data_IF_566506668653
#
_entry.id   IF_566506668653
#
_cell.length_a   1.000
_cell.length_b   1.000
_cell.length_c   1.000
_cell.angle_alpha   90.00
_cell.angle_beta   90.00
_cell.angle_gamma   90.00
#
_symmetry.space_group_name_H-M   'P 1'
#
loop_
_entity.id
_entity.type
_entity.pdbx_description
1 polymer ?
#
# COMPACT_ATOMS: atom_id res chain seq x y z
N UNK A 1 -17.86 -9.97 9.30
CA UNK A 1 -16.58 -9.95 9.27
C UNK A 1 -16.68 -9.48 11.38
N UNK A 2 -16.52 -10.71 12.20
CA UNK A 2 -16.86 -10.53 13.53
C UNK A 2 -15.23 -11.65 14.16
N UNK A 3 -15.29 -11.51 15.86
CA UNK A 3 -14.13 -12.53 16.19
C UNK A 3 -14.39 -13.61 16.27
N UNK A 4 -13.56 -14.59 15.93
CA UNK A 4 -13.40 -16.24 16.37
C UNK A 4 -14.42 -16.87 17.82
N UNK A 5 -14.40 -16.12 18.55
CA UNK A 5 -15.25 -16.71 19.85
C UNK A 5 -16.86 -16.54 19.24
N UNK A 6 -16.90 -16.07 18.06
CA UNK A 6 -18.26 -16.55 17.91
C UNK A 6 -18.80 -17.66 17.12
N UNK A 7 -17.56 -18.50 16.66
CA UNK A 7 -17.83 -19.89 15.76
C UNK A 7 -18.59 -20.49 16.44
N UNK A 8 -19.05 -20.81 17.54
CA UNK A 8 -19.81 -22.48 17.85
C UNK A 8 -21.10 -21.94 18.99
N UNK A 9 -21.25 -20.49 18.97
CA UNK A 9 -22.37 -20.03 19.10
C UNK A 9 -23.43 -19.03 18.58
N UNK A 10 -23.04 -17.94 18.09
CA UNK A 10 -24.20 -16.94 17.30
C UNK A 10 -23.47 -17.26 15.58
N UNK A 11 -22.70 -17.63 15.21
CA UNK A 11 -22.52 -17.83 13.80
C UNK A 11 -23.35 -19.58 13.51
N UNK A 12 -23.40 -20.80 14.15
CA UNK A 12 -24.29 -21.74 14.20
C UNK A 12 -25.86 -21.09 14.46
N UNK A 13 -25.77 -20.48 15.47
CA UNK A 13 -27.50 -20.38 15.70
C UNK A 13 -28.26 -18.79 14.45
N UNK A 14 -27.21 -18.48 13.84
CA UNK A 14 -27.83 -17.53 12.85
C UNK A 14 -28.05 -18.09 11.59
N UNK A 15 -26.93 -19.56 11.26
CA UNK A 15 -26.76 -20.17 10.00
C UNK A 15 -28.26 -21.01 10.59
N UNK A 16 -28.28 -21.62 11.94
CA UNK A 16 -30.13 -22.65 11.70
C UNK A 16 -31.67 -21.69 11.59
N UNK A 17 -31.27 -20.19 12.16
CA UNK A 17 -32.29 -19.38 12.04
C UNK A 17 -32.38 -18.73 10.76
N UNK A 18 -31.42 -18.67 9.85
CA UNK A 18 -31.38 -18.40 8.61
C UNK A 18 -32.35 -19.49 7.66
N UNK A 19 -31.66 -21.18 8.01
CA UNK A 19 -32.49 -22.16 7.44
C UNK A 19 -33.76 -22.13 7.87
N UNK A 20 -34.32 -21.75 8.78
CA UNK A 20 -35.76 -22.02 9.33
C UNK A 20 -36.45 -20.93 8.66
N UNK A 21 -35.88 -19.51 8.38
CA UNK A 21 -36.71 -18.42 7.36
C UNK A 21 -36.60 -18.93 6.55
N UNK A 22 -35.43 -19.72 5.66
CA UNK A 22 -35.84 -20.54 4.05
C UNK A 22 -37.12 -21.26 4.65
N UNK A 23 -36.85 -22.46 5.11
CA UNK A 23 -37.96 -23.42 5.23
C UNK A 23 -39.66 -22.81 5.12
N UNK A 24 -39.40 -21.40 6.14
CA UNK A 24 -40.89 -20.75 5.98
C UNK A 24 -41.03 -20.07 4.54
N UNK A 25 -40.16 -19.91 3.86
CA UNK A 25 -40.00 -18.92 2.59
C UNK A 25 -39.96 -17.42 2.74
N UNK A 26 -39.55 -17.32 3.69
CA UNK A 26 -39.08 -15.57 4.17
C UNK A 26 -37.90 -15.19 3.54
N UNK A 27 -36.92 -16.34 3.23
CA UNK A 27 -35.72 -15.80 2.00
C UNK A 27 -35.15 -17.04 1.49
N UNK A 28 -34.67 -16.76 0.22
CA UNK A 28 -34.43 -17.73 -0.84
C UNK A 28 -32.89 -17.93 -0.78
N UNK A 29 -32.46 -18.06 0.06
CA UNK A 29 -30.67 -18.87 0.28
C UNK A 29 -30.59 -19.48 1.58
N UNK A 30 -29.48 -20.29 1.38
CA UNK A 30 -29.60 -21.16 2.47
C UNK A 30 -28.01 -21.11 3.26
N UNK A 31 -27.32 -20.02 2.87
CA UNK A 31 -26.64 -19.81 4.18
C UNK A 31 -26.52 -17.98 4.39
N UNK A 32 -26.58 -17.85 5.32
CA UNK A 32 -26.92 -15.81 5.97
C UNK A 32 -25.64 -15.12 4.95
N UNK A 33 -24.39 -16.06 5.69
CA UNK A 33 -23.25 -14.79 5.02
C UNK A 33 -22.20 -15.54 3.68
N UNK A 34 -21.66 -15.06 2.25
CA UNK A 34 -21.17 -15.41 1.66
C UNK A 34 -19.75 -15.54 1.95
N UNK A 35 -19.46 -15.03 3.06
CA UNK A 35 -18.10 -14.51 3.03
C UNK A 35 -17.68 -14.04 4.83
N UNK A 36 -17.05 -15.16 5.32
CA UNK A 36 -16.80 -14.84 6.91
C UNK A 36 -15.17 -13.95 7.10
N UNK A 37 -14.67 -13.18 7.69
CA UNK A 37 -13.55 -12.67 8.14
C UNK A 37 -13.73 -12.90 9.55
N UNK A 38 -12.96 -13.31 10.18
CA UNK A 38 -12.19 -13.54 11.23
C UNK A 38 -11.44 -12.62 12.10
N UNK A 39 -11.67 -11.27 12.12
CA UNK A 39 -10.65 -10.60 12.87
C UNK A 39 -10.05 -11.02 13.98
N UNK A 40 -8.44 -10.61 13.93
CA UNK A 40 -7.67 -10.92 15.34
C UNK A 40 -7.87 -9.76 16.57
N UNK A 41 -7.59 -10.12 17.39
CA UNK A 41 -7.93 -9.56 18.94
C UNK A 41 -6.82 -7.94 19.05
N UNK A 42 -7.32 -7.70 19.40
CA UNK A 42 -6.47 -6.18 20.08
C UNK A 42 -6.12 -6.60 21.16
N UNK A 43 -4.14 -6.45 21.28
CA UNK A 43 -3.95 -7.28 22.82
C UNK A 43 -3.17 -5.54 23.30
N UNK A 44 -3.19 -5.88 24.73
CA UNK A 44 -2.01 -5.05 25.61
C UNK A 44 -1.46 -4.87 26.43
N UNK A 45 -0.23 -5.09 26.59
CA UNK A 45 1.11 -5.58 27.73
C UNK A 45 0.51 -7.17 27.56
N UNK A 46 0.68 -8.09 26.44
CA UNK A 46 0.72 -9.33 26.43
C UNK A 46 -0.32 -9.98 26.06
N UNK A 47 -1.65 -9.20 26.49
CA UNK A 47 -2.73 -9.66 27.21
C UNK A 47 -4.17 -9.24 26.35
N UNK A 48 -5.39 -10.18 26.03
CA UNK A 48 -6.27 -9.28 25.18
C UNK A 48 -6.98 -8.25 26.63
N UNK A 49 -7.56 -7.59 26.02
CA UNK A 49 -7.77 -6.34 26.32
C UNK A 49 -9.27 -6.59 27.62
N UNK A 50 -9.22 -6.08 28.92
CA UNK A 50 -10.11 -6.10 29.27
C UNK A 50 -10.09 -5.38 31.08
N UNK A 51 -11.61 -5.16 31.49
CA UNK A 51 -11.41 -4.12 32.70
C UNK A 51 -10.92 -4.66 33.55
N UNK A 52 -10.77 -6.17 34.45
CA UNK A 52 -10.51 -6.48 35.39
C UNK A 52 -8.91 -6.38 35.19
N UNK A 53 -8.34 -6.49 34.34
CA UNK A 53 -6.99 -6.74 33.88
C UNK A 53 -5.94 -5.20 33.98
N UNK A 54 -7.10 -3.92 33.69
CA UNK A 54 -6.83 -2.73 33.82
C UNK A 54 -5.88 -2.13 32.75
N UNK A 55 -5.97 -3.15 31.63
CA UNK A 55 -5.17 -2.92 30.53
C UNK A 55 -6.02 -2.47 29.11
N UNK A 56 -7.35 -1.71 29.26
CA UNK A 56 -8.33 -1.51 28.05
C UNK A 56 -7.74 0.37 27.91
N UNK A 57 -7.43 0.09 26.69
CA UNK A 57 -7.44 2.07 26.16
C UNK A 57 -8.72 2.10 25.96
N UNK A 58 -8.88 3.22 26.14
CA UNK A 58 -9.89 4.07 25.48
C UNK A 58 -9.79 4.47 24.30
N UNK A 59 -10.36 4.42 23.26
CA UNK A 59 -10.56 5.31 21.99
C UNK A 59 -10.53 6.36 21.98
N UNK A 60 -11.23 7.05 22.25
CA UNK A 60 -11.58 8.56 23.06
C UNK A 60 -10.54 9.40 22.98
N UNK A 61 -9.93 9.00 23.66
CA UNK A 61 -8.63 9.58 24.24
C UNK A 61 -7.94 10.20 23.19
N UNK A 62 -7.24 8.56 22.34
CA UNK A 62 -7.09 8.89 21.08
C UNK A 62 -7.45 9.69 19.91
N UNK A 63 -8.69 9.64 19.59
CA UNK A 63 -9.71 10.31 18.71
C UNK A 63 -9.30 12.06 19.19
N UNK A 64 -9.49 12.14 20.25
CA UNK A 64 -9.41 13.48 21.08
C UNK A 64 -8.41 14.38 20.12
N UNK A 65 -7.10 13.52 20.60
CA UNK A 65 -5.70 14.17 20.31
C UNK A 65 -5.05 13.98 19.31
N UNK A 66 -5.53 13.21 18.14
CA UNK A 66 -4.90 12.27 16.53
C UNK A 66 -5.66 12.21 16.13
N UNK A 67 -7.73 12.56 16.22
CA UNK A 67 -8.69 12.26 15.04
C UNK A 67 -8.69 10.90 14.84
N UNK A 68 -10.12 10.72 14.17
CA UNK A 68 -10.37 9.32 14.45
C UNK A 68 -9.50 8.67 13.22
N UNK A 69 -9.23 9.73 12.07
CA UNK A 69 -8.36 8.86 11.00
C UNK A 69 -6.96 8.25 11.30
N UNK A 70 -6.62 8.71 12.21
CA UNK A 70 -5.06 7.86 12.78
C UNK A 70 -5.41 7.20 13.58
N UNK A 71 -6.32 7.03 14.16
CA UNK A 71 -7.02 5.64 14.80
C UNK A 71 -7.32 4.23 13.54
N UNK A 72 -8.09 4.78 13.20
CA UNK A 72 -8.35 4.09 12.14
C UNK A 72 -7.33 3.46 11.54
N UNK A 73 -6.67 4.05 10.50
CA UNK A 73 -5.26 3.87 9.92
C UNK A 73 -4.24 2.88 10.33
N UNK A 74 -4.09 3.70 11.86
CA UNK A 74 -3.59 3.00 12.70
C UNK A 74 -3.91 1.32 12.74
N UNK A 75 -5.03 1.01 13.38
CA UNK A 75 -5.57 -0.20 13.44
C UNK A 75 -5.48 -1.30 12.47
N UNK A 76 -5.83 -0.48 11.04
CA UNK A 76 -5.85 -1.16 9.73
C UNK A 76 -4.23 -1.41 9.54
N UNK A 77 -3.60 -0.87 9.47
CA UNK A 77 -2.02 -1.13 9.28
C UNK A 77 -1.50 -1.95 10.23
N UNK A 78 -1.29 -1.74 11.68
CA UNK A 78 -0.23 -2.89 12.84
C UNK A 78 -0.58 -3.81 12.27
N UNK A 79 -1.21 -4.68 11.57
CA UNK A 79 -1.71 -6.17 11.41
C UNK A 79 -2.57 -7.08 10.21
N UNK A 80 -2.44 -7.63 9.89
CA UNK A 80 -3.21 -8.27 8.52
C UNK A 80 -4.78 -8.53 10.11
N UNK A 81 -5.74 -8.67 9.08
CA UNK A 81 -7.16 -8.16 9.73
C UNK A 81 -7.49 -9.57 10.88
N UNK A 82 -6.58 -10.72 10.15
CA UNK A 82 -6.66 -11.76 11.21
C UNK A 82 -5.89 -12.43 11.97
N UNK A 83 -4.72 -11.54 11.94
CA UNK A 83 -4.07 -11.51 13.30
C UNK A 83 -3.80 -10.47 14.53
N UNK A 84 -3.69 -11.26 15.35
CA UNK A 84 -3.73 -10.12 17.08
C UNK A 84 -2.74 -8.90 16.40
N UNK A 85 -3.14 -8.11 17.34
CA UNK A 85 -2.43 -6.80 17.31
C UNK A 85 -2.04 -6.45 18.62
N UNK A 86 -0.95 -5.99 18.48
CA UNK A 86 -0.41 -5.27 19.72
C UNK A 86 -0.54 -4.03 19.84
N UNK A 87 -0.87 -3.05 20.65
CA UNK A 87 -1.65 -2.12 21.22
C UNK A 87 -0.41 -1.54 21.14
N UNK A 88 0.15 -0.22 20.22
CA UNK A 88 1.31 0.45 19.78
C UNK A 88 1.11 1.68 20.08
N UNK A 89 1.31 2.88 20.91
CA UNK A 89 1.30 4.03 20.96
C UNK A 89 2.32 4.94 19.75
N UNK A 90 3.50 4.38 19.61
CA UNK A 90 4.46 4.45 18.65
C UNK A 90 4.16 4.48 17.26
N UNK A 91 3.05 3.57 17.15
CA UNK A 91 2.38 3.02 15.86
C UNK A 91 1.07 3.53 15.97
N UNK A 92 0.25 4.61 16.57
CA UNK A 92 -0.26 5.68 16.66
C UNK A 92 0.59 6.44 15.97
N UNK A 93 1.25 6.83 16.59
CA UNK A 93 2.48 8.28 16.43
C UNK A 93 3.16 8.15 14.70
N UNK A 94 3.05 6.72 14.28
CA UNK A 94 3.69 6.45 13.12
C UNK A 94 2.50 6.83 12.20
N UNK A 95 1.10 6.65 12.19
CA UNK A 95 0.08 6.47 11.55
C UNK A 95 -0.08 8.36 11.73
N UNK A 96 -0.33 8.87 12.53
CA UNK A 96 -0.35 10.44 12.59
C UNK A 96 0.48 11.02 11.80
N UNK A 97 1.86 10.75 11.93
CA UNK A 97 2.90 11.39 10.87
C UNK A 97 2.61 11.06 9.44
N UNK A 98 2.23 9.89 9.19
CA UNK A 98 1.75 9.56 8.13
C UNK A 98 0.96 10.15 6.93
N UNK A 99 -0.20 10.44 8.03
CA UNK A 99 -1.51 11.40 7.38
C UNK A 99 -0.89 12.92 7.33
N UNK A 100 -0.35 13.22 8.44
CA UNK A 100 0.43 14.72 8.24
C UNK A 100 1.07 14.63 7.26
N UNK A 101 1.98 13.85 6.60
CA UNK A 101 2.86 14.01 5.42
C UNK A 101 2.14 13.85 4.14
N UNK A 102 0.84 13.69 4.30
CA UNK A 102 -0.09 13.56 2.61
C UNK A 102 -0.57 14.87 2.86
N UNK A 103 -1.07 15.17 4.07
CA UNK A 103 -1.51 16.61 4.44
C UNK A 103 -0.62 17.87 3.67
N UNK A 104 0.32 17.48 4.40
CA UNK A 104 1.58 18.84 3.85
C UNK A 104 1.86 18.76 2.15
N UNK A 105 2.20 17.29 1.63
CA UNK A 105 2.45 17.26 0.34
C UNK A 105 0.89 17.85 -0.46
N UNK A 106 0.13 17.10 -0.43
CA UNK A 106 -0.93 18.43 -0.93
C UNK A 106 -1.32 19.73 -0.75
N UNK A 107 -1.22 20.00 0.39
CA UNK A 107 -1.25 21.39 0.97
C UNK A 107 0.01 22.44 0.17
N UNK A 108 1.16 22.00 0.38
CA UNK A 108 2.29 22.75 -0.40
C UNK A 108 2.31 22.73 -1.72
N UNK A 109 1.29 22.01 -2.41
CA UNK A 109 1.46 21.80 -4.14
C UNK A 109 0.09 21.79 -4.29
N UNK A 110 -0.61 22.63 -3.74
CA UNK A 110 -2.14 23.04 -3.95
C UNK A 110 -2.52 23.81 -5.43
N UNK A 111 -1.82 25.02 -5.94
CA UNK A 111 -1.90 25.67 -6.53
C UNK A 111 -1.82 24.91 -7.85
N UNK A 112 -0.49 23.88 -7.87
CA UNK A 112 0.59 23.19 -8.89
C UNK A 112 -0.47 21.76 -8.97
N UNK A 113 -0.83 21.71 -8.16
CA UNK A 113 -1.82 20.47 -8.47
C UNK A 113 -3.51 20.51 -9.06
N UNK A 114 -3.86 21.74 -9.00
CA UNK A 114 -5.16 22.60 -9.30
C UNK A 114 -4.88 22.97 -10.74
N UNK A 115 -3.35 23.27 -10.99
CA UNK A 115 -3.40 23.64 -12.14
C UNK A 115 -3.00 22.27 -13.06
N UNK A 116 -2.49 21.49 -12.72
CA UNK A 116 -2.29 20.33 -13.48
C UNK A 116 -3.62 19.20 -14.02
N UNK A 117 -4.61 19.26 -12.86
CA UNK A 117 -5.79 19.04 -13.35
C UNK A 117 -6.00 19.76 -14.02
N UNK A 118 -6.21 20.95 -14.60
CA UNK A 118 -7.03 21.61 -15.26
C UNK A 118 -6.13 21.46 -17.05
N UNK A 119 -5.06 21.12 -16.86
CA UNK A 119 -4.03 20.90 -18.08
C UNK A 119 -4.36 20.05 -18.96
N UNK A 120 -4.56 20.42 -20.27
CA UNK A 120 -4.99 20.09 -21.42
C UNK A 120 -4.60 18.38 -21.84
N UNK A 121 -4.74 17.92 -22.86
CA UNK A 121 -4.03 16.88 -22.86
C UNK A 121 -2.31 17.37 -23.84
N UNK A 122 -1.23 16.91 -23.66
CA UNK A 122 0.68 17.11 -23.98
C UNK A 122 1.04 16.40 -24.45
N UNK A 123 1.71 16.42 -25.80
CA UNK A 123 2.63 15.16 -26.24
C UNK A 123 3.95 15.44 -25.62
N UNK A 124 4.33 16.39 -24.90
CA UNK A 124 5.48 16.90 -24.48
C UNK A 124 6.40 15.88 -23.42
N UNK A 125 7.40 15.52 -24.11
CA UNK A 125 8.45 14.85 -23.87
C UNK A 125 8.62 14.28 -22.21
N UNK A 126 7.99 13.46 -21.54
CA UNK A 126 8.64 13.02 -20.08
C UNK A 126 10.06 12.67 -19.77
N UNK A 127 10.54 13.48 -18.41
CA UNK A 127 11.46 12.77 -17.66
C UNK A 127 11.37 11.73 -16.96
N UNK A 128 12.56 10.89 -17.01
CA UNK A 128 12.57 9.64 -16.66
C UNK A 128 11.44 9.52 -14.83
N UNK A 129 11.52 10.86 -13.99
CA UNK A 129 11.41 10.94 -13.16
C UNK A 129 9.37 10.27 -13.19
N UNK A 130 9.38 11.48 -13.71
CA UNK A 130 7.85 11.66 -14.06
C UNK A 130 7.31 10.18 -14.62
N UNK A 131 8.07 9.65 -15.88
CA UNK A 131 7.40 8.37 -16.33
C UNK A 131 7.26 7.66 -15.44
N UNK A 132 8.40 7.24 -14.47
CA UNK A 132 8.65 6.16 -13.07
C UNK A 132 7.40 7.03 -12.12
N UNK A 133 7.17 8.20 -12.15
CA UNK A 133 6.04 8.26 -11.00
C UNK A 133 4.47 7.82 -11.51
N UNK A 134 4.20 8.04 -13.05
CA UNK A 134 3.02 7.70 -14.04
C UNK A 134 3.48 5.65 -13.03
N UNK A 135 4.30 4.90 -13.80
CA UNK A 135 4.09 3.85 -13.42
C UNK A 135 3.81 3.54 -12.35
N UNK A 136 4.37 4.71 -11.08
CA UNK A 136 4.28 4.05 -9.39
C UNK A 136 2.73 4.30 -8.98
N UNK A 137 2.33 5.52 -9.75
CA UNK A 137 0.84 5.30 -9.77
C UNK A 137 -0.06 4.72 -9.84
N UNK A 138 0.13 3.95 -11.08
CA UNK A 138 -1.18 2.88 -11.91
C UNK A 138 -0.45 1.15 -10.94
N UNK A 139 0.67 1.08 -10.66
CA UNK A 139 0.92 0.35 -9.79
C UNK A 139 0.55 0.24 -8.49
N UNK A 140 0.72 1.35 -8.04
CA UNK A 140 0.16 1.48 -6.47
C UNK A 140 -1.46 1.88 -6.37
N UNK A 141 -1.71 1.80 -7.14
CA UNK A 141 -3.56 1.09 -7.80
C UNK A 141 -4.15 0.38 -7.82
N UNK A 142 -3.13 -0.76 -8.66
CA UNK A 142 -3.39 -1.92 -8.89
C UNK A 142 -3.20 -2.62 -7.63
N UNK A 143 -1.52 -2.56 -6.89
CA UNK A 143 -1.97 -3.51 -5.54
C UNK A 143 -2.97 -3.26 -4.74
N UNK A 144 -3.25 -1.48 -4.82
CA UNK A 144 -4.15 -1.45 -3.66
C UNK A 144 -5.49 -2.15 -3.63
N UNK A 145 -5.97 -2.02 -4.90
CA UNK A 145 -7.53 -2.75 -5.09
C UNK A 145 -7.35 -4.46 -4.96
N UNK A 146 -5.97 -4.80 -5.75
CA UNK A 146 -5.86 -6.21 -5.05
C UNK A 146 -6.01 -6.65 -3.44
N UNK A 147 -5.15 -5.85 -2.79
CA UNK A 147 -5.08 -5.70 -1.04
C UNK A 147 -6.46 -5.43 -0.83
N UNK A 148 -7.16 -4.39 -0.76
CA UNK A 148 -8.31 -3.82 -0.74
C UNK A 148 -9.22 -5.43 -0.95
N UNK A 149 -9.92 -5.31 -1.70
CA UNK A 149 -10.92 -5.64 -2.63
C UNK A 149 -11.05 -6.96 -2.29
N UNK A 150 -9.92 -7.56 -2.51
CA UNK A 150 -10.24 -9.44 -2.62
C UNK A 150 -9.59 -9.47 -1.77
N UNK A 151 -8.48 -9.49 -1.15
CA UNK A 151 -7.83 -10.24 -0.44
C UNK A 151 -7.64 -9.59 1.13
N UNK A 152 -8.31 -8.52 1.44
CA UNK A 152 -8.59 -7.37 2.25
C UNK A 152 -7.08 -7.20 3.13
N UNK A 153 -6.14 -7.47 2.81
CA UNK A 153 -4.75 -6.72 3.09
C UNK A 153 -4.51 -5.56 3.60
N UNK A 154 -5.87 -4.83 4.17
CA UNK A 154 -5.73 -3.65 4.60
C UNK A 154 -3.82 -3.03 4.84
N UNK A 155 -3.49 -3.96 5.53
CA UNK A 155 -2.03 -3.09 6.19
C UNK A 155 -0.97 -3.22 4.99
N UNK A 156 -1.27 -3.88 3.85
CA UNK A 156 -0.37 -3.74 2.71
C UNK A 156 -0.80 -2.50 1.71
N UNK A 157 -2.18 -2.50 1.76
CA UNK A 157 -2.97 -1.33 0.51
C UNK A 157 -2.61 -0.26 2.02
N UNK A 158 -2.30 0.19 2.95
CA UNK A 158 -2.21 1.22 3.36
C UNK A 158 -0.31 1.43 3.22
N UNK A 159 0.08 0.40 3.69
CA UNK A 159 1.65 0.49 2.94
C UNK A 159 1.82 0.99 1.67
N UNK A 160 1.46 0.63 0.36
CA UNK A 160 0.75 1.40 -1.12
C UNK A 160 0.92 2.71 -1.09
N UNK A 161 -0.23 3.18 -0.03
CA UNK A 161 -0.31 4.37 0.02
C UNK A 161 0.99 4.97 0.64
N UNK A 162 1.55 4.57 1.41
CA UNK A 162 3.07 4.79 2.09
C UNK A 162 4.44 4.89 1.30
N UNK A 163 4.19 3.91 0.39
CA UNK A 163 5.45 4.33 -0.79
C UNK A 163 5.13 5.04 -1.87
N UNK A 164 4.11 5.41 -2.76
CA UNK A 164 2.78 6.35 -3.34
C UNK A 164 3.74 7.46 -3.16
N UNK A 165 2.88 7.51 -1.58
CA UNK A 165 3.67 8.75 -0.88
C UNK A 165 4.64 9.41 -1.55
N UNK A 166 5.88 8.76 -1.31
CA UNK A 166 7.43 8.85 -1.06
C UNK A 166 7.82 8.53 -2.53
N UNK A 167 6.98 7.95 -3.18
CA UNK A 167 6.88 7.87 -5.54
C UNK A 167 6.82 10.07 -5.34
N UNK A 168 5.82 10.49 -5.09
CA UNK A 168 5.66 11.70 -5.18
C UNK A 168 6.14 12.83 -5.08
N UNK A 169 7.02 12.35 -3.33
CA UNK A 169 7.78 13.59 -3.16
C UNK A 169 8.88 13.06 -3.43
N UNK A 170 9.88 12.86 -4.03
CA UNK A 170 10.56 12.39 -5.14
C UNK A 170 10.71 13.94 -6.05
N UNK A 171 9.36 13.83 -6.42
CA UNK A 171 9.52 15.36 -7.48
C UNK A 171 9.67 16.76 -6.69
N UNK A 172 10.81 17.48 -6.82
CA UNK A 172 11.28 18.01 -5.54
C UNK A 172 10.55 19.72 -6.74
N UNK A 173 10.81 20.00 -7.71
CA UNK A 173 10.58 21.23 -8.21
C UNK A 173 9.23 21.14 -9.20
N UNK A 174 8.05 20.97 -8.79
CA UNK A 174 6.85 20.51 -10.11
C UNK A 174 6.14 21.97 -10.05
N UNK A 175 6.63 23.10 -9.86
CA UNK A 175 6.38 23.87 -10.90
C UNK A 175 7.21 23.82 -12.14
N UNK A 176 8.49 23.61 -12.22
CA UNK A 176 9.09 23.78 -13.10
C UNK A 176 8.76 22.61 -14.22
N UNK A 177 7.56 21.67 -14.12
CA UNK A 177 7.10 20.52 -14.66
C UNK A 177 6.73 21.27 -16.60
N UNK A 178 6.67 20.78 -17.40
CA UNK A 178 6.08 21.15 -18.51
C UNK A 178 4.27 20.34 -18.37
N UNK A 179 3.87 20.96 -19.74
CA UNK A 179 2.41 20.62 -19.42
C UNK A 179 1.98 18.99 -18.82
N UNK A 180 2.50 18.60 -20.17
CA UNK A 180 2.27 16.76 -20.18
C UNK A 180 2.66 16.31 -18.78
N UNK A 181 3.74 16.58 -18.21
CA UNK A 181 4.18 16.05 -16.91
C UNK A 181 3.46 16.23 -15.60
N UNK A 182 2.87 17.79 -15.75
CA UNK A 182 2.15 18.45 -14.34
C UNK A 182 1.03 17.71 -14.52
N UNK A 183 0.10 16.90 -15.62
CA UNK A 183 -0.78 16.26 -15.61
C UNK A 183 -0.67 15.23 -14.85
N UNK A 184 0.58 14.73 -15.15
CA UNK A 184 0.48 13.56 -14.48
C UNK A 184 1.19 13.52 -12.92
N UNK A 185 2.19 14.44 -12.65
CA UNK A 185 1.99 14.59 -11.15
C UNK A 185 0.30 15.31 -10.53
N UNK A 186 -0.26 15.92 -11.18
CA UNK A 186 -1.49 16.23 -10.68
C UNK A 186 -2.33 14.50 -10.19
N UNK A 187 -2.79 14.10 -11.19
CA UNK A 187 -3.01 12.94 -11.45
C UNK A 187 -2.51 11.77 -10.22
N UNK A 188 -1.25 12.09 -9.72
CA UNK A 188 -0.94 11.19 -8.71
C UNK A 188 -1.26 11.83 -7.58
N UNK A 189 -1.05 12.95 -7.16
CA UNK A 189 -1.57 13.48 -6.03
C UNK A 189 -2.79 13.29 -6.00
N UNK A 190 -3.47 13.56 -6.45
CA UNK A 190 -5.19 13.53 -6.30
C UNK A 190 -5.39 12.19 -6.74
N UNK A 191 -4.83 11.22 -6.40
CA UNK A 191 -5.23 9.91 -6.65
C UNK A 191 -5.18 9.54 -4.93
N UNK A 192 -3.83 9.73 -4.27
CA UNK A 192 -3.71 9.90 -3.20
C UNK A 192 -4.67 9.39 -1.87
N UNK A 193 -5.69 10.63 -2.03
CA UNK A 193 -6.55 10.92 -1.44
C UNK A 193 -7.69 9.95 -1.68
N UNK A 194 -7.56 9.60 -2.80
CA UNK A 194 -9.03 8.20 -3.13
C UNK A 194 -8.76 7.20 -2.40
N UNK A 195 -7.23 6.73 -2.44
CA UNK A 195 -7.12 5.59 -1.91
C UNK A 195 -7.06 5.20 -0.62
N UNK A 196 -7.10 6.93 0.21
CA UNK A 196 -6.88 6.97 1.93
C UNK A 196 -8.31 6.78 2.01
N UNK A 197 -9.37 7.28 1.45
CA UNK A 197 -10.53 7.18 1.69
C UNK A 197 -11.43 6.19 2.51
N UNK A 198 -11.15 4.80 2.08
CA UNK A 198 -11.15 3.31 2.91
C UNK A 198 -11.06 3.62 4.40
N UNK A 199 -9.90 3.99 4.62
CA UNK A 199 -8.95 3.99 6.07
C UNK A 199 -8.93 5.49 6.85
N UNK A 200 -9.09 6.26 6.25
CA UNK A 200 -8.85 7.59 6.64
C UNK A 200 -10.11 8.43 5.99
N UNK A 201 -11.60 8.70 6.13
CA UNK A 201 -12.20 9.20 4.90
C UNK A 201 -12.32 10.80 5.30
N UNK A 202 -11.82 11.42 6.60
CA UNK A 202 -11.97 12.79 6.52
C UNK A 202 -10.92 13.40 6.06
N UNK A 203 -9.71 12.80 6.34
CA UNK A 203 -8.88 13.78 5.55
C UNK A 203 -8.77 13.84 3.99
N UNK A 204 -9.00 12.61 3.75
CA UNK A 204 -9.16 11.95 2.59
C UNK A 204 -10.13 13.22 1.73
N UNK A 205 -11.30 13.35 2.28
CA UNK A 205 -12.14 14.50 1.76
C UNK A 205 -12.00 15.52 1.92
N UNK A 206 -11.18 16.36 3.00
CA UNK A 206 -10.76 18.09 3.52
C UNK A 206 -9.39 18.25 2.09
N UNK A 207 -8.85 17.15 1.84
CA UNK A 207 -7.90 17.05 0.69
C UNK A 207 -8.52 17.21 -0.95
N UNK A 208 -9.78 16.69 -1.01
CA UNK A 208 -10.28 16.30 -2.29
C UNK A 208 -10.88 17.61 -2.33
N UNK A 209 -11.55 18.04 -1.60
CA UNK A 209 -12.19 19.43 -1.90
C UNK A 209 -11.42 20.81 -1.50
N UNK A 210 -10.06 20.51 -0.94
CA UNK A 210 -8.87 21.44 -1.52
C UNK A 210 -8.46 21.94 -2.32
N UNK A 211 -8.43 20.75 -2.69
CA UNK A 211 -8.19 20.68 -4.64
C UNK A 211 -9.13 21.36 -5.87
N UNK A 212 -10.22 21.52 -5.07
CA UNK A 212 -11.27 22.04 -5.79
C UNK A 212 -12.01 21.14 -6.44
N UNK A 213 -12.56 19.68 -6.03
CA UNK A 213 -13.64 19.25 -6.85
C UNK A 213 -14.77 19.38 -5.98
N UNK A 214 -15.40 19.33 -7.00
CA UNK A 214 -17.03 19.97 -6.58
C UNK A 214 -17.95 18.61 -5.60
N UNK A 215 -17.77 17.11 -6.47
CA UNK A 215 -18.34 16.50 -5.92
C UNK A 215 -17.66 15.83 -4.49
N UNK A 216 -18.41 15.15 -3.42
CA UNK A 216 -17.89 14.25 -2.60
C UNK A 216 -17.09 13.33 -2.99
N UNK A 217 -16.21 12.99 -2.59
CA UNK A 217 -15.02 11.81 -2.85
C UNK A 217 -15.34 10.49 -3.00
N UNK A 218 -16.63 10.27 -2.00
CA UNK A 218 -17.72 9.10 -1.55
C UNK A 218 -18.50 8.84 -3.46
N UNK A 219 -18.83 10.12 -4.15
CA UNK A 219 -19.61 9.79 -5.26
C UNK A 219 -18.53 9.96 -6.33
N UNK A 220 -16.98 9.96 -6.52
CA UNK A 220 -16.30 9.67 -7.18
C UNK A 220 -15.75 8.38 -7.62
N UNK A 221 -16.17 7.02 -7.11
CA UNK A 221 -15.59 6.12 -7.20
C UNK A 221 -14.39 5.55 -6.16
N UNK A 222 -14.01 4.60 -6.85
CA UNK A 222 -12.03 4.19 -6.35
C UNK A 222 -11.30 4.36 -7.59
N UNK A 223 -9.86 4.61 -7.19
CA UNK A 223 -8.98 4.81 -8.28
C UNK A 223 -8.96 3.59 -8.98
N UNK A 224 -9.02 4.16 -10.37
CA UNK A 224 -8.62 2.84 -11.39
C UNK A 224 -6.94 2.81 -12.42
N UNK A 225 -6.51 1.97 -12.82
CA UNK A 225 -5.21 1.51 -13.37
C UNK A 225 -5.66 1.94 -14.90
N UNK A 226 -4.11 1.46 -15.10
CA UNK A 226 -4.59 1.41 -16.99
C UNK A 226 -3.13 0.24 -16.86
N UNK A 227 -3.22 -0.72 -17.44
CA UNK A 227 -2.71 -1.81 -17.96
C UNK A 227 -1.80 -1.55 -18.24
N UNK A 228 -1.35 -0.50 -19.49
CA UNK A 228 -0.42 -0.23 -20.20
C UNK A 228 0.59 0.45 -19.43
N UNK A 229 0.34 1.18 -18.14
CA UNK A 229 1.43 2.06 -17.53
C UNK A 229 2.18 0.89 -16.49
N UNK A 230 1.83 -0.14 -16.92
CA UNK A 230 2.19 -1.22 -15.40
C UNK A 230 3.33 -2.22 -16.38
N UNK A 231 3.90 -1.40 -17.35
CA UNK A 231 4.93 -1.65 -17.53
C UNK A 231 6.64 -1.30 -17.44
N UNK A 232 7.55 -1.72 -17.17
CA UNK A 232 8.84 -0.99 -17.13
C UNK A 232 9.74 -1.58 -18.18
N UNK A 233 10.62 -0.12 -18.53
CA UNK A 233 11.72 -0.43 -19.78
C UNK A 233 12.57 -1.30 -18.97
N UNK A 234 12.89 -1.16 -17.46
CA UNK A 234 13.76 -1.62 -16.77
C UNK A 234 13.66 -2.12 -15.48
N UNK A 235 14.48 -3.53 -15.10
CA UNK A 235 13.77 -3.96 -13.45
C UNK A 235 15.19 -3.92 -12.71
N UNK A 236 14.81 -3.71 -11.42
CA UNK A 236 16.11 -3.89 -10.60
C UNK A 236 15.70 -5.67 -9.78
N UNK A 237 17.23 -5.62 -9.85
CA UNK A 237 18.00 -6.89 -9.41
C UNK A 237 18.39 -7.04 -8.07
N UNK A 238 17.81 -7.54 -6.82
CA UNK A 238 18.79 -7.55 -6.02
C UNK A 238 19.87 -8.59 -6.14
N UNK A 239 21.74 -7.94 -5.93
CA UNK A 239 22.41 -9.16 -6.10
C UNK A 239 22.83 -9.74 -4.80
N UNK A 240 23.33 -10.45 -4.48
CA UNK A 240 23.41 -11.41 -3.29
C UNK A 240 24.60 -12.44 -3.23
N UNK A 241 25.42 -12.71 -2.81
CA UNK A 241 25.98 -13.92 -2.22
C UNK A 241 25.73 -14.42 -0.58
N UNK A 242 25.72 -15.48 -1.51
CA UNK A 242 25.61 -16.62 -0.14
C UNK A 242 24.34 -16.04 1.15
N UNK A 243 24.18 -15.69 0.31
CA UNK A 243 22.15 -15.41 0.79
C UNK A 243 22.21 -13.85 1.31
N UNK A 244 22.89 -12.90 1.37
CA UNK A 244 23.22 -11.77 1.63
C UNK A 244 23.62 -10.63 0.64
N UNK A 245 22.85 -9.24 0.87
CA UNK A 245 22.70 -8.65 -0.28
C UNK A 245 24.02 -8.03 -0.17
N UNK A 246 24.20 -8.22 -1.37
CA UNK A 246 26.01 -7.29 -2.19
C UNK A 246 25.60 -6.34 -3.28
N UNK A 247 24.78 -5.76 -3.88
CA UNK A 247 25.09 -4.99 -4.86
C UNK A 247 22.74 -4.81 -5.37
N UNK A 248 22.41 -3.89 -6.28
CA UNK A 248 21.54 -3.45 -7.29
C UNK A 248 22.16 -3.42 -8.60
N UNK A 249 21.39 -4.22 -9.28
CA UNK A 249 21.50 -4.05 -10.97
C UNK A 249 19.94 -3.54 -11.52
N UNK A 250 20.20 -2.38 -12.25
CA UNK A 250 19.08 -2.04 -12.81
C UNK A 250 19.03 -1.94 -14.25
N UNK A 251 18.25 -3.01 -15.30
CA UNK A 251 18.73 -3.22 -16.21
C UNK A 251 17.48 -3.90 -17.07
N UNK A 252 17.63 -3.51 -18.23
CA UNK A 252 16.25 -3.77 -19.61
C UNK A 252 15.61 -5.04 -18.80
N UNK A 253 13.86 -5.20 -19.03
CA UNK A 253 12.80 -5.96 -18.98
C UNK A 253 13.52 -7.30 -19.71
N UNK A 254 13.94 -7.18 -20.96
CA UNK A 254 14.33 -8.36 -22.12
C UNK A 254 15.96 -8.75 -21.54
N UNK A 255 16.91 -8.21 -21.00
CA UNK A 255 18.07 -8.70 -20.76
C UNK A 255 18.12 -10.17 -20.79
N UNK A 256 19.16 -10.59 -21.56
CA UNK A 256 19.21 -12.28 -21.34
C UNK A 256 20.10 -12.57 -20.05
N UNK A 257 19.45 -13.97 -19.39
CA UNK A 257 20.32 -13.90 -18.30
C UNK A 257 21.79 -14.12 -18.00
N UNK A 258 22.37 -14.31 -19.90
CA UNK A 258 24.26 -14.43 -19.54
C UNK A 258 24.42 -12.77 -19.10
N UNK A 259 23.73 -11.88 -19.92
CA UNK A 259 24.47 -10.41 -19.61
C UNK A 259 23.60 -9.99 -18.47
N UNK A 260 22.74 -10.64 -17.44
CA UNK A 260 22.42 -9.80 -16.37
C UNK A 260 23.72 -10.86 -15.50
N UNK A 261 23.99 -12.03 -15.74
CA UNK A 261 24.89 -12.64 -14.51
C UNK A 261 26.09 -11.84 -14.92
N UNK A 262 26.55 -11.46 -16.00
CA UNK A 262 28.01 -11.06 -15.87
C UNK A 262 27.95 -9.55 -15.49
N UNK A 263 27.04 -8.86 -15.44
CA UNK A 263 26.81 -7.47 -14.93
C UNK A 263 26.30 -7.45 -13.24
N UNK A 264 26.16 -8.36 -13.09
CA UNK A 264 25.81 -8.96 -11.28
C UNK A 264 27.28 -9.23 -10.94
N UNK A 265 28.12 -9.42 -11.54
CA UNK A 265 29.82 -10.21 -11.30
C UNK A 265 30.43 -8.90 -10.98
N UNK A 266 30.21 -7.86 -12.25
CA UNK A 266 30.86 -6.68 -12.22
C UNK A 266 30.73 -5.34 -11.18
N UNK A 267 29.92 -5.99 -10.12
CA UNK A 267 29.56 -5.33 -8.94
C UNK A 267 30.87 -5.32 -7.91
N UNK A 268 31.27 -4.01 -7.78
CA UNK A 268 32.31 -4.18 -6.87
C UNK A 268 32.52 -4.66 -5.52
N UNK A 269 31.50 -4.33 -5.08
CA UNK A 269 31.15 -4.73 -3.65
C UNK A 269 30.71 -6.91 -4.06
N UNK A 270 30.25 -6.89 -5.00
CA UNK A 270 29.68 -8.89 -5.03
C UNK A 270 31.31 -9.66 -5.33
N UNK A 271 32.23 -8.51 -6.31
CA UNK A 271 33.35 -8.74 -6.37
C UNK A 271 34.58 -9.23 -5.29
N UNK A 272 34.58 -7.95 -4.22
CA UNK A 272 35.10 -8.07 -3.13
C UNK A 272 34.75 -9.37 -2.31
N UNK A 273 33.24 -9.57 -2.06
CA UNK A 273 32.77 -10.93 -1.41
C UNK A 273 32.39 -12.41 -2.23
N UNK A 274 33.52 -12.13 -3.43
CA UNK A 274 33.75 -13.16 -4.15
C UNK A 274 35.23 -13.80 -3.86
N UNK A 275 35.99 -12.74 -3.54
CA UNK A 275 37.41 -13.00 -3.76
C UNK A 275 38.48 -14.26 -2.76
N UNK A 276 38.91 -15.12 -3.84
CA UNK A 276 39.55 -16.47 -3.27
C UNK A 276 38.13 -17.56 -3.20
N UNK A 277 37.17 -17.17 -3.37
CA UNK A 277 36.16 -18.46 -3.24
C UNK A 277 36.15 -18.43 -5.13
N UNK A 278 35.24 -19.65 -5.13
CA UNK A 278 34.90 -20.48 -6.41
C UNK A 278 33.70 -19.96 -6.70
N UNK A 279 33.09 -19.82 -7.73
CA UNK A 279 31.71 -19.10 -7.66
C UNK A 279 31.21 -21.13 -8.08
N UNK A 280 30.11 -21.88 -7.41
CA UNK A 280 29.51 -23.30 -7.57
C UNK A 280 28.27 -22.68 -8.59
N UNK A 281 27.21 -21.93 -8.04
CA UNK A 281 26.39 -21.70 -9.03
C UNK A 281 26.15 -20.11 -8.68
N UNK A 282 25.42 -19.93 -10.02
CA UNK A 282 24.11 -18.68 -10.00
C UNK A 282 23.16 -18.75 -10.18
N UNK A 283 22.09 -18.63 -9.57
CA UNK A 283 20.34 -18.62 -9.52
C UNK A 283 19.92 -16.93 -10.14
N UNK A 284 19.73 -17.08 -11.46
CA UNK A 284 18.01 -16.14 -11.19
C UNK A 284 17.13 -16.38 -10.98
N UNK A 285 16.68 -15.34 -10.45
CA UNK A 285 14.69 -15.22 -10.37
C UNK A 285 14.67 -14.51 -10.90
N UNK A 286 13.98 -14.87 -12.33
CA UNK A 286 13.56 -13.03 -13.27
C UNK A 286 12.54 -12.25 -12.15
N UNK A 287 12.96 -11.17 -12.24
CA UNK A 287 12.64 -9.79 -12.30
C UNK A 287 12.77 -9.14 -10.71
N UNK A 288 13.55 -10.44 -10.05
CA UNK A 288 13.77 -9.64 -8.41
C UNK A 288 15.27 -9.76 -8.04
N UNK A 289 15.54 -10.58 -8.27
CA UNK A 289 17.26 -11.15 -8.19
C UNK A 289 18.10 -12.35 -8.65
N UNK A 290 19.73 -11.68 -8.48
CA UNK A 290 20.76 -12.63 -8.80
C UNK A 290 21.23 -13.54 -7.47
N UNK A 291 21.13 -14.74 -6.98
CA UNK A 291 21.98 -15.19 -6.57
C UNK A 291 22.92 -15.91 -6.47
N UNK A 292 24.60 -15.42 -6.17
CA UNK A 292 25.99 -16.40 -6.02
C UNK A 292 25.94 -17.08 -5.19
N UNK A 293 26.08 -18.80 -4.98
CA UNK A 293 26.61 -19.33 -4.04
C UNK A 293 28.16 -19.56 -4.13
N UNK A 294 28.90 -19.11 -3.47
CA UNK A 294 30.43 -19.20 -3.84
C UNK A 294 31.07 -19.94 -2.20
N UNK A 295 31.95 -20.44 -2.67
CA UNK A 295 32.75 -21.49 -1.33
C UNK A 295 34.15 -21.96 -1.99
N UNK A 296 35.06 -22.40 -0.96
CA UNK A 296 36.44 -22.17 -0.91
C UNK A 296 36.10 -23.67 -2.13
#
# INVERSE_FOLDING_TARGET
IGGIEHACMHLLYARFFHKFMRDLGWVNCDEPFARLLTQGMVTKDGAKMSKSKGNVVDPQYIIDRFGADTLRTFLLFASPPEKDVEWSDDGIMGAFRFLNRVWRLVESNRETIKRGLHTGESSEPLSEEIYNLRYETHYAIFRWREDCLERLQFNTAIASCMEFLNAIAKIKEPDKLNSAELKIYAFACVTLPKMLYPFAPHIAEELWQILGNEKMLNECGLPEYEEKYLTRNNVTYVVQVNGKIRGKLEVPIDINPEDLQTKALEIENVQRFLQGLNIKKIIVVPGKMVSIAAGK
#
